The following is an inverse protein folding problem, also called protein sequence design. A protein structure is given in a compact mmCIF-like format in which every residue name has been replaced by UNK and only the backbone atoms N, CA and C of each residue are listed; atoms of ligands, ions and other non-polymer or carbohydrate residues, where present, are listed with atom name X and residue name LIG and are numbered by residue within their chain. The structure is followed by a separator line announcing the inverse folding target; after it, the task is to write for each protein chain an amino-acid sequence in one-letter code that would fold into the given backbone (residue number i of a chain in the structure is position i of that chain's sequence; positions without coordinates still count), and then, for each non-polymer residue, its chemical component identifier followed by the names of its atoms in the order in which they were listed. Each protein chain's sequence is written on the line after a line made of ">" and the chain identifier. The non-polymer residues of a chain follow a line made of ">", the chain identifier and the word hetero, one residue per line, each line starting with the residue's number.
data_IF_407307030082
#
_entry.id   IF_407307030082
#
_cell.length_a   1.000
_cell.length_b   1.000
_cell.length_c   1.000
_cell.angle_alpha   90.00
_cell.angle_beta   90.00
_cell.angle_gamma   90.00
#
_symmetry.space_group_name_H-M   'P 1'
#
loop_
_entity.id
_entity.type
_entity.pdbx_description
1 polymer ?
#
# COMPACT_ATOMS: atom_id res chain seq x y z
N UNK A 1 -2.77 24.90 11.36
CA UNK A 1 -2.70 23.96 10.44
C UNK A 1 -2.54 22.33 10.82
N UNK A 2 -1.74 21.89 11.74
CA UNK A 2 -1.82 20.29 12.29
C UNK A 2 -2.65 20.35 13.47
N UNK A 3 -3.14 21.11 14.20
CA UNK A 3 -4.07 20.55 15.36
C UNK A 3 -5.53 20.96 14.96
N UNK A 4 -6.03 20.78 13.48
CA UNK A 4 -7.50 20.80 13.15
C UNK A 4 -7.82 19.34 13.60
N UNK A 5 -7.69 18.55 13.39
CA UNK A 5 -7.65 16.92 13.32
C UNK A 5 -7.99 16.68 15.04
N UNK A 6 -6.97 17.28 15.85
CA UNK A 6 -7.27 16.88 16.94
C UNK A 6 -8.21 17.95 18.11
N UNK A 7 -8.36 19.19 17.63
CA UNK A 7 -9.22 20.08 17.87
C UNK A 7 -10.28 19.71 17.56
N UNK A 8 -11.29 19.45 16.71
CA UNK A 8 -12.69 19.21 16.40
C UNK A 8 -12.95 18.05 17.16
N UNK A 9 -12.20 16.71 17.34
CA UNK A 9 -12.80 15.62 18.53
C UNK A 9 -12.32 16.25 19.82
N UNK A 10 -12.18 17.40 20.24
CA UNK A 10 -11.53 17.72 21.45
C UNK A 10 -10.35 17.12 22.38
N UNK A 11 -9.71 16.84 21.12
CA UNK A 11 -8.40 16.10 21.93
C UNK A 11 -7.29 16.55 22.82
N UNK A 12 -7.30 16.92 23.78
CA UNK A 12 -6.71 17.71 24.83
C UNK A 12 -5.22 16.90 24.81
N UNK A 13 -4.27 17.97 24.95
CA UNK A 13 -3.06 17.74 25.95
C UNK A 13 -2.86 18.70 27.34
N UNK A 14 -2.34 17.83 28.28
CA UNK A 14 -1.78 19.02 29.68
C UNK A 14 -3.05 18.27 30.69
N UNK A 15 -2.66 18.56 32.19
CA UNK A 15 -3.54 18.41 32.76
C UNK A 15 -4.60 19.59 33.08
N UNK A 16 -5.74 19.21 33.54
CA UNK A 16 -6.94 20.65 33.85
C UNK A 16 -6.91 21.35 35.06
N UNK A 17 -5.56 22.46 34.87
CA UNK A 17 -5.59 23.19 35.72
C UNK A 17 -6.23 24.47 35.71
N UNK A 18 -7.30 24.87 36.49
CA UNK A 18 -8.00 25.58 36.40
C UNK A 18 -7.93 27.19 35.95
N UNK A 19 -6.72 27.58 35.97
CA UNK A 19 -5.70 28.58 35.79
C UNK A 19 -5.32 29.27 33.89
N UNK A 20 -5.56 27.44 33.50
CA UNK A 20 -4.95 27.82 31.97
C UNK A 20 -6.01 28.04 31.00
N UNK A 21 -5.95 29.19 30.59
CA UNK A 21 -6.86 29.84 29.32
C UNK A 21 -6.64 29.36 28.44
N UNK A 22 -5.61 28.57 28.11
CA UNK A 22 -5.20 28.52 26.32
C UNK A 22 -5.62 26.82 26.57
N UNK A 23 -6.61 26.23 25.80
CA UNK A 23 -6.82 24.57 25.18
C UNK A 23 -5.16 24.29 24.51
N UNK A 24 -4.59 23.40 24.84
CA UNK A 24 -3.51 22.96 24.36
C UNK A 24 -4.61 21.75 23.42
N UNK A 25 -4.06 21.30 22.17
CA UNK A 25 -4.38 20.39 21.47
C UNK A 25 -2.95 19.10 21.34
N UNK A 26 -3.02 17.81 21.29
CA UNK A 26 -2.00 17.13 20.52
C UNK A 26 -2.18 17.29 19.55
N UNK A 27 -0.64 16.89 18.51
CA UNK A 27 -0.53 16.87 16.96
C UNK A 27 -1.08 15.17 16.14
N UNK A 28 -2.13 15.55 15.63
CA UNK A 28 -2.28 14.15 15.18
C UNK A 28 -1.38 14.13 13.76
N UNK A 29 -0.69 12.78 13.62
CA UNK A 29 -0.12 12.19 12.13
C UNK A 29 -0.85 10.72 11.85
N UNK A 30 -0.94 10.87 10.60
CA UNK A 30 -1.59 9.73 9.90
C UNK A 30 -0.97 9.34 8.77
N UNK A 31 -0.48 8.28 8.31
CA UNK A 31 0.16 7.05 6.85
C UNK A 31 -0.06 6.35 6.94
N UNK A 32 -0.31 5.94 5.72
CA UNK A 32 -1.05 4.82 4.94
C UNK A 32 0.52 3.89 4.96
N UNK A 33 -0.01 2.86 5.88
CA UNK A 33 1.49 2.25 5.52
C UNK A 33 1.33 1.05 4.45
N UNK A 34 0.30 0.35 4.23
CA UNK A 34 0.29 -0.27 2.93
C UNK A 34 -0.89 -0.32 2.11
N UNK A 35 -1.15 0.13 1.16
CA UNK A 35 -2.21 -0.31 0.23
C UNK A 35 -1.76 -1.21 -0.67
N UNK A 36 -3.11 -2.30 0.15
CA UNK A 36 -2.98 -3.69 -0.25
C UNK A 36 -2.52 -4.10 -2.05
N UNK A 37 -3.56 -3.73 -2.71
CA UNK A 37 -3.34 -3.50 -4.38
C UNK A 37 -2.56 -2.85 -5.14
N UNK A 38 -1.70 -1.87 -4.64
CA UNK A 38 -0.55 -1.38 -5.24
C UNK A 38 0.23 -1.92 -4.64
N UNK A 39 0.59 -2.28 -3.73
CA UNK A 39 1.84 -2.97 -3.68
C UNK A 39 1.76 -4.46 -3.91
N UNK A 40 0.59 -4.71 -4.44
CA UNK A 40 0.64 -6.37 -5.04
C UNK A 40 1.19 -6.45 -6.11
N UNK A 41 0.55 -5.27 -6.67
CA UNK A 41 1.02 -5.08 -8.07
C UNK A 41 2.18 -4.59 -8.18
N UNK A 42 2.99 -3.92 -7.76
CA UNK A 42 4.69 -4.55 -7.49
C UNK A 42 5.14 -5.02 -7.04
N UNK A 43 4.42 -5.62 -5.96
CA UNK A 43 5.40 -7.06 -6.12
C UNK A 43 5.41 -7.67 -6.73
N UNK A 44 4.18 -7.93 -7.80
CA UNK A 44 4.06 -9.16 -8.88
C UNK A 44 4.92 -8.83 -10.20
N UNK A 45 5.12 -7.41 -10.17
CA UNK A 45 5.98 -6.69 -11.22
C UNK A 45 7.38 -7.42 -10.79
N UNK A 46 8.10 -7.08 -9.83
CA UNK A 46 9.43 -7.22 -9.60
C UNK A 46 9.57 -8.56 -8.62
N UNK A 47 8.78 -9.19 -8.47
CA UNK A 47 8.81 -10.80 -8.21
C UNK A 47 8.57 -11.82 -9.26
N UNK A 48 8.34 -11.52 -10.23
CA UNK A 48 7.85 -12.35 -11.59
C UNK A 48 9.37 -13.13 -12.10
N UNK A 49 9.32 -13.93 -12.38
CA UNK A 49 10.01 -15.00 -13.40
C UNK A 49 9.35 -15.69 -14.63
N UNK A 50 10.07 -15.71 -15.23
CA UNK A 50 9.65 -16.50 -16.50
C UNK A 50 8.51 -18.11 -16.28
N UNK A 51 8.66 -18.57 -15.43
CA UNK A 51 7.77 -19.65 -14.64
C UNK A 51 6.86 -19.64 -13.74
N UNK A 52 7.19 -18.46 -12.43
CA UNK A 52 6.68 -18.40 -11.13
C UNK A 52 6.64 -16.85 -10.71
N UNK A 53 5.78 -16.86 -9.77
CA UNK A 53 6.24 -15.73 -8.88
C UNK A 53 7.37 -16.01 -7.59
N UNK A 54 8.10 -15.46 -7.65
CA UNK A 54 8.81 -15.79 -6.05
C UNK A 54 8.56 -14.64 -4.96
N UNK A 55 8.10 -15.68 -3.93
CA UNK A 55 6.92 -15.20 -2.89
C UNK A 55 8.28 -14.20 -1.68
N UNK A 56 8.39 -12.98 -1.58
CA UNK A 56 9.17 -12.53 -0.71
C UNK A 56 9.34 -13.46 0.82
N UNK A 57 9.88 -13.41 1.36
CA UNK A 57 10.81 -13.89 2.51
C UNK A 57 9.42 -13.48 4.21
N UNK A 58 9.50 -11.87 3.86
CA UNK A 58 8.47 -11.88 5.02
C UNK A 58 7.05 -12.41 5.29
N UNK A 59 7.03 -12.55 4.03
CA UNK A 59 5.28 -12.53 3.59
C UNK A 59 4.52 -14.49 2.94
N UNK A 60 5.92 -15.18 3.09
CA UNK A 60 5.66 -16.96 3.35
C UNK A 60 4.92 -17.47 4.59
N UNK A 61 5.06 -17.04 5.56
CA UNK A 61 4.22 -17.80 6.66
C UNK A 61 3.12 -16.91 6.57
N UNK A 62 2.68 -16.01 6.12
CA UNK A 62 1.20 -15.82 5.70
C UNK A 62 0.29 -16.50 4.68
N UNK A 63 1.01 -17.67 3.61
CA UNK A 63 0.71 -18.58 2.81
C UNK A 63 0.39 -19.74 3.17
N UNK A 64 -0.92 -20.28 3.08
CA UNK A 64 -0.76 -21.75 3.61
C UNK A 64 0.24 -22.87 3.03
N UNK A 65 0.68 -23.57 3.93
CA UNK A 65 1.73 -24.21 3.16
C UNK A 65 3.04 -23.50 2.90
N UNK A 66 3.72 -21.98 3.05
CA UNK A 66 4.59 -21.45 3.01
C UNK A 66 5.55 -21.93 1.75
N UNK A 67 4.81 -21.57 0.74
CA UNK A 67 5.44 -21.81 -0.90
C UNK A 67 6.12 -20.67 -1.19
N UNK A 68 7.51 -21.01 -1.06
CA UNK A 68 8.62 -19.60 -1.84
C UNK A 68 8.21 -19.33 -3.10
N UNK A 69 7.58 -20.00 -3.68
CA UNK A 69 7.12 -19.78 -5.39
C UNK A 69 5.70 -20.64 -5.73
N UNK A 70 5.15 -19.54 -6.67
CA UNK A 70 4.04 -19.69 -7.22
C UNK A 70 3.84 -19.72 -8.28
N UNK A 71 3.39 -20.63 -9.08
CA UNK A 71 3.13 -21.42 -10.69
C UNK A 71 2.59 -20.27 -11.46
N UNK A 72 2.62 -19.92 -12.33
CA UNK A 72 1.08 -19.56 -13.41
C UNK A 72 0.31 -20.73 -13.65
N UNK A 73 -1.10 -20.40 -13.26
CA UNK A 73 -2.00 -20.99 -13.52
C UNK A 73 -2.85 -20.87 -15.26
N UNK A 74 -2.43 -19.72 -15.54
CA UNK A 74 -2.86 -19.22 -17.07
C UNK A 74 -2.16 -18.63 -17.72
N UNK A 75 -1.88 -19.10 -19.66
CA UNK A 75 -1.28 -18.26 -20.17
C UNK A 75 -1.71 -16.79 -20.11
N UNK A 76 -0.78 -16.06 -20.92
CA UNK A 76 -1.39 -14.25 -21.15
C UNK A 76 -2.08 -14.55 -22.23
N UNK A 77 -3.45 -13.49 -21.82
CA UNK A 77 -4.18 -13.72 -22.87
C UNK A 77 -3.62 -13.08 -24.47
N UNK A 78 -4.11 -12.98 -25.10
CA UNK A 78 -3.39 -12.59 -26.74
C UNK A 78 -3.28 -11.45 -27.30
N UNK A 79 -4.52 -10.60 -26.27
CA UNK A 79 -5.39 -9.85 -26.38
C UNK A 79 -3.59 -8.56 -25.88
N UNK A 80 -2.69 -8.17 -26.60
CA UNK A 80 -1.40 -7.39 -26.40
C UNK A 80 -2.07 -5.93 -26.50
N UNK A 81 -2.79 -5.19 -24.98
CA UNK A 81 -3.06 -3.70 -24.67
C UNK A 81 -1.54 -2.95 -25.11
N UNK A 82 -0.44 -3.71 -25.48
CA UNK A 82 1.00 -2.71 -25.46
C UNK A 82 1.43 -2.69 -27.10
N UNK A 83 0.73 -3.17 -27.67
CA UNK A 83 1.31 -2.93 -29.67
C UNK A 83 0.05 -2.10 -29.79
N UNK A 84 0.12 -0.42 -29.24
CA UNK A 84 -0.68 0.73 -29.41
C UNK A 84 0.64 1.82 -30.63
N UNK A 85 1.15 0.96 -31.68
CA UNK A 85 2.31 1.90 -32.85
C UNK A 85 1.68 1.23 -33.98
N UNK A 86 0.32 1.36 -34.82
CA UNK A 86 -0.01 1.18 -36.28
C UNK A 86 1.46 1.46 -37.07
N UNK A 87 1.75 0.98 -37.82
CA UNK A 87 2.86 1.47 -39.14
C UNK A 87 2.09 1.70 -39.79
N UNK A 88 1.75 3.35 -40.83
CA UNK A 88 1.59 3.99 -41.65
C UNK A 88 1.65 3.22 -43.18
N UNK A 89 0.93 2.86 -43.34
CA UNK A 89 0.72 1.84 -44.85
C UNK A 89 1.12 2.85 -45.98
N UNK A 90 2.34 2.67 -47.11
CA UNK A 90 2.86 3.21 -47.80
C UNK A 90 1.60 3.50 -48.74
#
# INVERSE_FOLDING_TARGET
>A
MFDEAPRNPEIRYGTNSQSDTVKEYVHCLNSTLCTTERSLCYLLENYQTPEYINVPEPLRKYIPGAPGLLPFSKELPTNNTSMGRGNPKA
#
